data_IF_601340835087
#
_entry.id   IF_601340835087
#
_cell.length_a   1.000
_cell.length_b   1.000
_cell.length_c   1.000
_cell.angle_alpha   90.00
_cell.angle_beta   90.00
_cell.angle_gamma   90.00
#
_symmetry.space_group_name_H-M   'P 1'
#
loop_
_entity.id
_entity.type
_entity.pdbx_description
1 polymer ?
#
# COMPACT_ATOMS: atom_id res chain seq x y z
N UNK A 1 -38.26 -41.15 71.30
CA UNK A 1 -39.14 -42.16 69.89
C UNK A 1 -37.87 -42.38 68.83
N UNK A 2 -37.31 -43.09 68.39
CA UNK A 2 -36.91 -43.43 66.71
C UNK A 2 -34.81 -43.80 67.13
N UNK A 3 -34.61 -44.73 67.76
CA UNK A 3 -33.14 -44.68 67.13
C UNK A 3 -32.84 -45.20 66.07
N UNK A 4 -31.73 -44.90 64.99
CA UNK A 4 -31.35 -46.24 64.38
C UNK A 4 -29.76 -46.00 64.25
N UNK A 5 -28.96 -46.48 64.72
CA UNK A 5 -27.57 -46.42 64.49
C UNK A 5 -27.01 -47.38 63.34
N UNK A 6 -26.00 -47.11 62.77
CA UNK A 6 -24.71 -47.94 62.42
C UNK A 6 -23.43 -47.19 61.59
N UNK A 7 -22.38 -46.64 62.28
CA UNK A 7 -21.19 -47.38 62.30
C UNK A 7 -19.97 -47.16 61.25
N UNK A 8 -18.56 -46.70 62.02
CA UNK A 8 -17.66 -45.88 61.38
C UNK A 8 -16.62 -46.47 61.04
N UNK A 9 -15.36 -45.77 60.49
CA UNK A 9 -14.29 -46.08 61.12
C UNK A 9 -13.63 -45.31 61.10
N UNK A 10 -12.48 -44.80 61.94
CA UNK A 10 -12.20 -43.96 62.64
C UNK A 10 -10.01 -43.97 61.46
N UNK A 11 -9.22 -42.98 61.66
CA UNK A 11 -8.28 -42.87 61.89
C UNK A 11 -7.26 -40.99 62.26
N UNK A 12 -6.38 -41.35 62.48
CA UNK A 12 -5.74 -40.17 63.50
C UNK A 12 -4.56 -39.72 63.13
N UNK A 13 -3.90 -38.70 63.06
CA UNK A 13 -2.95 -37.92 62.54
C UNK A 13 -1.86 -38.01 63.71
N UNK A 14 -0.49 -37.93 63.66
CA UNK A 14 0.47 -37.07 64.61
C UNK A 14 1.70 -36.35 63.72
N UNK A 15 2.22 -34.96 63.77
CA UNK A 15 2.90 -34.44 65.10
C UNK A 15 4.63 -34.52 64.47
N UNK A 16 5.07 -33.49 64.09
CA UNK A 16 6.22 -32.60 64.70
C UNK A 16 7.46 -33.11 65.24
N UNK A 17 8.31 -32.87 64.60
CA UNK A 17 9.75 -32.13 65.02
C UNK A 17 10.55 -31.71 64.15
N UNK A 18 11.68 -30.76 64.35
CA UNK A 18 12.65 -29.82 63.73
C UNK A 18 14.21 -30.74 64.52
N UNK A 19 15.33 -30.31 64.01
CA UNK A 19 15.96 -29.97 64.83
C UNK A 19 17.25 -29.01 64.04
N UNK A 20 18.30 -27.94 64.53
CA UNK A 20 18.90 -27.27 63.87
C UNK A 20 20.82 -27.51 64.21
N UNK A 21 21.27 -26.91 63.61
CA UNK A 21 22.92 -26.83 63.76
C UNK A 21 23.49 -27.79 62.45
N UNK A 22 24.98 -27.08 62.02
CA UNK A 22 25.89 -25.77 62.40
C UNK A 22 26.41 -25.79 60.54
N UNK A 23 27.20 -24.57 60.86
CA UNK A 23 27.89 -24.43 59.41
C UNK A 23 29.31 -24.49 60.04
N UNK A 24 30.39 -24.81 59.62
CA UNK A 24 31.81 -23.92 58.91
C UNK A 24 31.99 -24.27 57.72
N UNK A 25 32.57 -22.91 56.64
CA UNK A 25 34.15 -22.79 56.25
C UNK A 25 34.46 -24.07 55.32
N UNK A 26 34.31 -23.77 53.58
CA UNK A 26 35.82 -24.06 53.27
C UNK A 26 35.64 -22.96 51.94
N UNK A 27 36.80 -22.10 51.87
CA UNK A 27 37.20 -20.88 51.33
C UNK A 27 37.49 -20.96 50.09
N UNK A 28 37.96 -20.11 49.01
CA UNK A 28 38.13 -19.45 47.59
C UNK A 28 38.44 -20.59 46.72
N UNK A 29 37.52 -20.94 46.04
CA UNK A 29 37.62 -20.25 44.34
C UNK A 29 36.45 -20.23 43.11
N UNK A 30 36.50 -19.44 42.64
CA UNK A 30 35.56 -18.42 41.62
C UNK A 30 34.93 -17.10 41.82
N UNK A 31 35.46 -16.62 42.87
CA UNK A 31 35.58 -14.99 42.68
C UNK A 31 36.22 -13.92 41.66
N UNK A 32 36.59 -15.04 40.85
CA UNK A 32 37.52 -14.56 39.51
C UNK A 32 37.28 -14.86 38.75
N UNK A 33 35.88 -14.74 38.18
CA UNK A 33 35.14 -14.44 36.98
C UNK A 33 33.97 -13.23 36.53
N UNK A 34 34.73 -12.17 37.33
CA UNK A 34 34.04 -10.91 37.22
C UNK A 34 35.09 -10.34 36.16
N UNK A 35 34.03 -10.65 34.53
CA UNK A 35 34.38 -9.58 33.77
C UNK A 35 33.43 -9.96 32.82
N UNK A 36 32.67 -8.65 32.85
CA UNK A 36 31.24 -8.59 31.63
C UNK A 36 29.87 -9.07 32.14
N UNK A 37 29.29 -8.83 33.37
CA UNK A 37 27.81 -8.72 33.16
C UNK A 37 27.90 -7.65 32.25
N UNK A 38 27.52 -8.55 30.89
CA UNK A 38 26.25 -7.12 30.13
C UNK A 38 25.18 -7.35 30.69
N UNK A 39 24.60 -5.89 30.91
CA UNK A 39 23.33 -5.50 31.27
C UNK A 39 22.62 -6.14 29.94
N UNK A 40 22.23 -7.24 29.73
CA UNK A 40 20.80 -8.33 28.59
C UNK A 40 19.54 -6.85 28.75
N UNK A 41 19.62 -5.61 28.56
CA UNK A 41 18.21 -5.39 28.88
C UNK A 41 17.49 -6.28 28.18
N UNK A 42 16.34 -6.33 28.59
CA UNK A 42 15.72 -7.41 27.85
C UNK A 42 15.29 -6.96 26.52
N UNK A 43 14.88 -7.69 25.13
CA UNK A 43 15.13 -7.06 23.89
C UNK A 43 13.85 -6.37 23.74
N UNK A 44 13.93 -5.11 23.18
CA UNK A 44 12.71 -3.96 23.19
C UNK A 44 12.07 -4.48 22.09
N UNK A 45 10.84 -5.68 22.46
CA UNK A 45 10.36 -6.20 21.47
C UNK A 45 9.25 -4.67 20.72
N UNK A 46 9.61 -4.61 19.24
CA UNK A 46 9.08 -3.77 18.63
C UNK A 46 8.63 -4.70 17.84
N UNK A 47 7.00 -3.93 17.19
CA UNK A 47 5.63 -5.18 17.02
C UNK A 47 6.37 -4.91 15.60
N UNK A 48 6.42 -6.13 14.71
CA UNK A 48 7.17 -6.78 13.00
C UNK A 48 5.88 -6.41 11.83
N UNK A 49 5.38 -5.53 12.40
CA UNK A 49 4.36 -5.11 11.43
C UNK A 49 4.29 -3.40 11.49
N UNK A 50 5.40 -3.00 10.47
CA UNK A 50 4.50 -1.46 10.10
C UNK A 50 3.33 -1.53 8.78
N UNK A 51 2.38 -1.18 9.24
CA UNK A 51 1.59 -0.53 8.47
C UNK A 51 1.53 0.86 8.05
N UNK A 52 1.77 1.16 6.76
CA UNK A 52 1.90 2.68 6.56
C UNK A 52 0.77 3.12 6.71
N UNK A 53 0.80 4.36 7.68
CA UNK A 53 -0.63 5.15 7.72
C UNK A 53 -1.00 5.71 6.55
N UNK A 54 -2.03 6.69 6.43
CA UNK A 54 -2.53 7.36 5.48
C UNK A 54 -2.92 9.06 5.40
N UNK A 55 -2.31 9.90 4.92
CA UNK A 55 -2.85 10.90 4.80
C UNK A 55 -3.46 11.50 3.39
N UNK A 56 -4.84 12.15 3.91
CA UNK A 56 -5.65 12.93 2.77
C UNK A 56 -4.69 14.42 2.53
N UNK A 57 -4.24 14.52 1.48
CA UNK A 57 -3.25 15.71 0.44
C UNK A 57 -3.96 16.63 -0.59
N UNK A 58 -5.35 15.58 -1.05
CA UNK A 58 -6.05 16.21 -2.23
C UNK A 58 -6.79 15.81 -2.21
N UNK A 59 -7.93 16.81 -2.51
CA UNK A 59 -9.67 16.95 -3.36
C UNK A 59 -9.88 17.70 -4.17
N UNK A 60 -10.05 16.71 -5.47
CA UNK A 60 -10.46 17.49 -6.54
C UNK A 60 -12.37 17.72 -6.55
N UNK A 61 -13.07 18.48 -6.59
CA UNK A 61 -14.29 18.80 -7.46
C UNK A 61 -14.96 18.84 -5.95
N UNK A 62 -16.51 19.08 -6.93
CA UNK A 62 -17.22 19.45 -6.36
C UNK A 62 -19.02 19.14 -7.03
N UNK A 63 -19.94 19.34 -6.79
CA UNK A 63 -21.48 19.09 -7.53
C UNK A 63 -21.39 19.72 -8.70
N UNK A 64 -21.16 19.61 -10.14
CA UNK A 64 -21.28 20.68 -11.24
C UNK A 64 -21.05 19.89 -12.44
N UNK A 65 -20.93 20.37 -13.63
CA UNK A 65 -20.46 20.44 -14.97
C UNK A 65 -19.31 20.91 -15.97
N UNK A 66 -18.66 21.52 -14.67
CA UNK A 66 -17.16 22.20 -15.07
C UNK A 66 -15.90 21.36 -14.87
N UNK A 67 -14.94 21.73 -16.04
CA UNK A 67 -13.64 21.33 -15.60
C UNK A 67 -13.15 20.91 -14.52
N UNK A 68 -13.21 20.12 -13.98
CA UNK A 68 -12.86 19.47 -12.13
C UNK A 68 -14.31 19.46 -11.28
N UNK A 69 -15.29 19.61 -11.71
CA UNK A 69 -16.27 19.04 -11.10
C UNK A 69 -16.79 17.93 -11.48
N UNK A 70 -18.26 17.12 -10.90
CA UNK A 70 -18.21 16.08 -10.85
C UNK A 70 -20.31 15.94 -10.64
N UNK A 71 -20.70 15.07 -11.35
CA UNK A 71 -21.82 14.23 -11.06
C UNK A 71 -21.68 13.05 -11.16
N UNK A 72 -21.92 12.78 -9.93
CA UNK A 72 -22.32 10.76 -9.71
C UNK A 72 -21.38 10.23 -10.26
N UNK A 73 -19.61 10.49 -10.27
CA UNK A 73 -18.36 9.76 -10.42
C UNK A 73 -18.44 8.60 -9.73
N UNK A 74 -17.84 7.81 -11.04
CA UNK A 74 -17.96 6.48 -10.43
C UNK A 74 -16.55 5.89 -10.82
N UNK A 75 -16.00 5.86 -12.13
CA UNK A 75 -14.80 4.80 -12.40
C UNK A 75 -13.53 5.14 -12.13
N UNK A 76 -12.15 4.89 -12.14
CA UNK A 76 -11.24 5.56 -12.05
C UNK A 76 -9.87 4.87 -12.60
N UNK A 77 -9.11 5.21 -13.16
CA UNK A 77 -7.95 4.65 -13.76
C UNK A 77 -6.67 5.41 -13.88
N UNK A 78 -5.82 4.77 -13.93
CA UNK A 78 -4.20 5.52 -13.65
C UNK A 78 -3.46 4.82 -15.09
N UNK A 79 -2.84 6.02 -15.67
CA UNK A 79 -1.73 5.23 -16.42
C UNK A 79 -0.57 5.02 -16.17
N UNK A 80 0.34 4.80 -16.81
CA UNK A 80 1.63 4.70 -16.77
C UNK A 80 2.95 5.87 -16.02
N UNK A 81 1.85 6.88 -16.42
CA UNK A 81 2.70 8.29 -16.27
C UNK A 81 1.85 8.68 -14.92
N UNK A 82 1.11 8.11 -14.26
CA UNK A 82 0.46 8.72 -13.07
C UNK A 82 -0.89 9.60 -13.45
N UNK A 83 -1.50 9.94 -14.67
CA UNK A 83 -2.19 10.62 -15.07
C UNK A 83 -3.67 9.78 -14.55
N UNK A 84 -4.56 10.21 -13.87
CA UNK A 84 -6.25 9.89 -13.74
C UNK A 84 -7.16 10.46 -14.55
N UNK A 85 -7.77 9.02 -14.88
CA UNK A 85 -9.14 9.23 -15.58
C UNK A 85 -10.41 8.82 -14.61
N UNK A 86 -11.39 9.51 -15.11
CA UNK A 86 -12.28 9.42 -13.78
C UNK A 86 -13.73 9.07 -15.05
N UNK A 87 -14.65 8.30 -14.56
CA UNK A 87 -16.16 8.17 -15.64
C UNK A 87 -16.71 9.68 -14.60
N UNK A 88 -16.99 10.49 -14.87
CA UNK A 88 -18.18 11.40 -14.27
C UNK A 88 -19.71 11.06 -15.14
N UNK A 89 -20.09 10.34 -14.31
CA UNK A 89 -21.50 9.42 -14.90
C UNK A 89 -22.40 10.32 -15.58
N UNK A 90 -22.92 11.33 -14.67
CA UNK A 90 -23.71 12.50 -14.35
C UNK A 90 -23.93 13.30 -15.31
N UNK A 91 -22.68 13.53 -15.91
CA UNK A 91 -22.09 14.36 -16.52
C UNK A 91 -21.64 13.83 -17.78
N UNK A 92 -22.00 12.55 -17.99
CA UNK A 92 -21.64 11.73 -19.69
C UNK A 92 -20.39 11.64 -19.95
N UNK A 93 -19.41 12.52 -19.36
CA UNK A 93 -17.75 12.66 -19.79
C UNK A 93 -17.03 11.83 -19.03
N UNK A 94 -15.86 11.78 -20.01
CA UNK A 94 -14.49 11.11 -19.08
C UNK A 94 -13.98 12.25 -18.76
N UNK A 95 -13.11 12.91 -17.38
CA UNK A 95 -12.18 13.52 -16.88
C UNK A 95 -10.79 13.46 -16.89
N UNK A 96 -9.98 14.03 -17.20
CA UNK A 96 -8.39 13.46 -16.97
C UNK A 96 -7.97 14.44 -15.94
N UNK A 97 -7.02 14.31 -15.08
CA UNK A 97 -5.78 14.69 -14.64
C UNK A 97 -4.91 14.63 -14.20
N UNK A 98 -3.71 15.31 -13.91
CA UNK A 98 -2.25 14.60 -13.81
C UNK A 98 -2.51 14.64 -12.03
N UNK A 99 -0.76 13.88 -11.96
CA UNK A 99 -0.81 12.59 -10.37
C UNK A 99 -0.89 14.40 -8.72
N UNK A 100 -0.77 15.41 -9.82
CA UNK A 100 -1.12 17.23 -9.02
C UNK A 100 -2.56 17.36 -8.69
N UNK A 101 -3.62 16.62 -9.18
CA UNK A 101 -4.94 17.17 -9.45
C UNK A 101 -5.12 18.40 -10.68
N UNK A 102 -4.65 18.15 -11.57
CA UNK A 102 -4.63 19.39 -12.54
C UNK A 102 -5.29 18.95 -13.46
N UNK A 103 -6.18 19.38 -14.43
CA UNK A 103 -6.83 19.08 -15.45
C UNK A 103 -6.21 18.97 -16.60
N UNK A 104 -6.26 17.49 -17.09
CA UNK A 104 -5.92 17.21 -18.37
C UNK A 104 -6.54 17.73 -19.37
N UNK A 105 -7.52 16.45 -19.82
CA UNK A 105 -8.62 16.28 -20.42
C UNK A 105 -10.00 16.51 -20.06
N UNK A 106 -10.63 16.61 -20.84
CA UNK A 106 -12.01 16.11 -20.58
C UNK A 106 -12.73 15.72 -22.29
N UNK A 107 -13.60 14.76 -22.36
CA UNK A 107 -14.40 14.52 -23.50
C UNK A 107 -15.98 13.91 -23.36
N UNK A 108 -16.18 13.95 -24.18
CA UNK A 108 -18.18 13.43 -24.18
C UNK A 108 -18.80 14.49 -23.20
N UNK A 109 -19.44 14.16 -22.38
CA UNK A 109 -21.07 15.19 -22.11
C UNK A 109 -21.73 15.25 -23.39
N UNK A 110 -22.71 15.64 -22.32
CA UNK A 110 -24.31 15.32 -22.96
C UNK A 110 -24.66 16.18 -24.23
N UNK A 111 -23.26 17.34 -24.85
CA UNK A 111 -23.75 17.37 -26.63
C UNK A 111 -22.95 16.50 -27.73
N UNK A 112 -22.22 15.87 -27.05
CA UNK A 112 -21.18 15.22 -27.69
C UNK A 112 -21.72 13.06 -27.66
N UNK A 113 -22.16 12.97 -26.51
CA UNK A 113 -22.42 12.08 -25.80
C UNK A 113 -23.08 11.55 -24.56
N UNK A 114 -24.60 10.39 -25.00
CA UNK A 114 -25.09 10.74 -23.94
C UNK A 114 -25.40 9.51 -23.08
N UNK A 115 -24.52 8.67 -23.20
CA UNK A 115 -24.91 7.26 -22.72
C UNK A 115 -23.65 7.21 -21.46
N UNK A 116 -24.32 6.14 -20.47
CA UNK A 116 -24.15 6.19 -19.23
C UNK A 116 -22.54 5.49 -18.87
N UNK A 117 -21.82 6.63 -18.99
CA UNK A 117 -20.29 6.14 -18.42
C UNK A 117 -19.84 5.88 -16.81
N UNK A 118 -19.55 3.99 -16.89
CA UNK A 118 -19.26 3.95 -15.54
C UNK A 118 -18.31 3.43 -15.52
N UNK A 119 -17.21 2.94 -16.09
CA UNK A 119 -15.94 2.30 -15.82
C UNK A 119 -15.15 2.90 -16.87
N UNK A 120 -13.57 3.25 -16.43
CA UNK A 120 -12.33 3.50 -17.69
C UNK A 120 -11.28 2.53 -17.34
N UNK A 121 -10.65 2.47 -17.96
CA UNK A 121 -9.36 1.90 -17.70
C UNK A 121 -8.22 2.59 -18.74
N UNK A 122 -6.59 2.39 -18.60
CA UNK A 122 -5.46 2.29 -19.14
C UNK A 122 -4.92 1.46 -19.85
N UNK A 123 -4.51 1.32 -21.08
CA UNK A 123 -3.56 0.82 -21.30
C UNK A 123 -2.82 1.01 -22.63
N UNK A 124 -2.15 0.35 -22.96
CA UNK A 124 -0.75 0.49 -23.93
C UNK A 124 -0.86 1.58 -25.02
N UNK A 125 -2.36 1.05 -25.58
CA UNK A 125 -2.57 2.11 -26.29
C UNK A 125 -3.75 3.26 -26.46
N UNK A 126 -4.28 3.24 -24.92
CA UNK A 126 -5.30 4.36 -25.27
C UNK A 126 -6.14 4.17 -23.73
N UNK A 127 -7.38 4.46 -23.51
CA UNK A 127 -7.92 4.44 -22.49
C UNK A 127 -9.41 3.80 -23.09
N UNK A 128 -9.86 3.02 -22.13
CA UNK A 128 -11.12 1.79 -22.63
C UNK A 128 -12.18 2.68 -21.61
N UNK A 129 -13.30 2.41 -22.13
CA UNK A 129 -14.79 3.18 -21.31
C UNK A 129 -15.81 2.56 -21.79
N UNK A 130 -16.49 1.88 -20.64
CA UNK A 130 -18.01 1.51 -20.57
C UNK A 130 -19.10 2.40 -20.72
N UNK A 131 -19.49 1.98 -21.69
CA UNK A 131 -21.03 2.42 -21.48
C UNK A 131 -22.27 1.69 -21.09
N UNK A 132 -22.30 1.66 -20.12
CA UNK A 132 -23.64 0.55 -19.33
C UNK A 132 -24.50 1.01 -19.97
N UNK A 133 -25.52 2.36 -20.65
CA UNK A 133 -26.72 2.11 -20.94
C UNK A 133 -27.11 1.57 -22.31
N UNK A 134 -25.56 1.24 -23.28
CA UNK A 134 -25.52 1.11 -24.53
C UNK A 134 -25.07 -0.64 -24.39
N UNK A 135 -24.65 -0.99 -23.48
CA UNK A 135 -23.90 -2.66 -23.39
C UNK A 135 -22.35 -2.17 -24.71
N UNK A 136 -21.58 -1.05 -24.32
CA UNK A 136 -20.59 -1.07 -24.95
C UNK A 136 -19.67 -0.86 -24.83
N UNK A 137 -18.27 -1.25 -24.89
CA UNK A 137 -17.09 -0.72 -24.82
C UNK A 137 -16.38 0.57 -26.29
N UNK A 138 -15.94 1.54 -25.32
CA UNK A 138 -15.46 2.36 -26.18
C UNK A 138 -14.00 2.40 -25.90
N UNK A 139 -13.25 2.92 -27.22
CA UNK A 139 -11.49 2.82 -26.74
C UNK A 139 -11.35 4.52 -27.65
N UNK A 140 -10.35 5.41 -26.30
CA UNK A 140 -10.06 6.43 -26.68
C UNK A 140 -8.29 6.55 -26.97
N UNK A 141 -7.78 7.43 -27.85
CA UNK A 141 -6.60 7.79 -27.07
C UNK A 141 -6.30 8.35 -25.21
N UNK A 142 -5.34 8.33 -25.08
CA UNK A 142 -5.11 9.19 -23.53
C UNK A 142 -5.16 10.89 -23.81
N UNK A 143 -5.77 11.08 -25.31
CA UNK A 143 -5.86 12.69 -25.47
C UNK A 143 -7.44 12.66 -26.18
N UNK A 144 -8.10 11.46 -25.48
CA UNK A 144 -9.77 11.94 -25.47
C UNK A 144 -9.86 11.20 -27.08
N UNK A 145 -9.37 11.38 -28.13
CA UNK A 145 -9.34 10.63 -29.19
C UNK A 145 -10.12 9.25 -29.33
N UNK A 146 -11.52 9.53 -29.71
CA UNK A 146 -11.64 7.90 -30.34
C UNK A 146 -10.52 7.09 -31.16
N UNK A 147 -10.76 5.60 -30.48
CA UNK A 147 -9.87 4.59 -31.36
C UNK A 147 -10.68 3.82 -32.35
N UNK A 148 -10.71 3.76 -33.95
CA UNK A 148 -11.48 2.67 -33.93
C UNK A 148 -10.53 1.36 -33.72
N UNK A 149 -10.88 0.49 -32.85
CA UNK A 149 -10.38 -0.88 -32.51
C UNK A 149 -10.90 -2.11 -32.94
N UNK A 150 -10.88 -2.29 -34.08
CA UNK A 150 -11.42 -3.90 -34.50
C UNK A 150 -10.68 -4.76 -33.78
N UNK A 151 -11.92 -5.44 -32.93
CA UNK A 151 -11.54 -6.30 -31.47
C UNK A 151 -11.58 -7.68 -32.37
N UNK A 152 -11.57 -7.75 -33.90
CA UNK A 152 -11.44 -8.94 -34.47
C UNK A 152 -10.18 -9.82 -34.94
N UNK A 153 -8.96 -9.33 -34.71
CA UNK A 153 -8.03 -9.78 -34.67
C UNK A 153 -6.93 -9.85 -33.85
N UNK A 154 -7.21 -9.04 -32.72
CA UNK A 154 -6.21 -9.28 -31.09
C UNK A 154 -7.20 -9.78 -30.35
N UNK A 155 -8.09 -9.61 -30.41
CA UNK A 155 -8.79 -10.01 -29.37
C UNK A 155 -10.28 -11.42 -29.63
N UNK A 156 -10.37 -11.92 -30.44
CA UNK A 156 -11.02 -13.11 -31.04
C UNK A 156 -10.65 -14.16 -30.77
N UNK A 157 -10.25 -14.60 -29.74
CA UNK A 157 -10.27 -16.16 -29.15
C UNK A 157 -11.35 -15.95 -28.03
N UNK A 158 -12.64 -15.23 -28.30
CA UNK A 158 -13.66 -15.06 -27.74
C UNK A 158 -15.29 -15.08 -28.27
N UNK A 159 -15.52 -16.37 -28.98
CA UNK A 159 -16.39 -16.45 -30.30
C UNK A 159 -18.04 -16.13 -29.67
N UNK A 160 -18.08 -16.15 -28.45
CA UNK A 160 -19.52 -15.84 -27.75
C UNK A 160 -19.82 -15.22 -26.50
N UNK A 161 -19.75 -14.21 -26.72
CA UNK A 161 -20.03 -12.73 -25.42
C UNK A 161 -20.83 -13.46 -24.28
N UNK A 162 -21.96 -14.57 -24.49
CA UNK A 162 -23.15 -15.30 -23.65
C UNK A 162 -22.23 -16.85 -22.99
N UNK A 163 -21.12 -16.96 -23.50
CA UNK A 163 -20.43 -18.02 -23.23
C UNK A 163 -19.77 -17.49 -21.98
N UNK A 164 -19.01 -15.97 -21.90
CA UNK A 164 -18.32 -15.51 -20.80
C UNK A 164 -19.07 -15.96 -19.53
N UNK A 165 -19.95 -16.20 -19.47
CA UNK A 165 -21.02 -16.38 -18.43
C UNK A 165 -21.31 -17.85 -18.27
N UNK A 166 -20.23 -19.04 -18.51
CA UNK A 166 -20.49 -19.92 -18.22
C UNK A 166 -18.56 -20.19 -18.24
N UNK A 167 -17.62 -19.43 -17.87
CA UNK A 167 -15.91 -19.54 -17.44
C UNK A 167 -15.96 -19.27 -18.83
N UNK A 168 -16.06 -17.81 -18.95
CA UNK A 168 -15.05 -16.39 -19.56
C UNK A 168 -15.49 -14.84 -18.97
N UNK A 169 -15.50 -14.73 -17.71
CA UNK A 169 -15.75 -12.63 -17.66
C UNK A 169 -14.55 -12.37 -17.22
N UNK A 170 -14.31 -11.55 -18.72
CA UNK A 170 -13.08 -10.87 -18.43
C UNK A 170 -13.41 -9.58 -17.98
N UNK A 171 -14.08 -9.20 -17.22
CA UNK A 171 -14.77 -8.17 -17.17
C UNK A 171 -13.22 -7.01 -16.50
N UNK A 172 -13.66 -5.79 -16.61
CA UNK A 172 -12.59 -4.81 -16.14
C UNK A 172 -13.37 -3.40 -15.97
N UNK A 173 -14.42 -3.28 -16.26
CA UNK A 173 -15.19 -2.27 -16.53
C UNK A 173 -16.54 -2.11 -16.24
N UNK A 174 -16.88 -1.21 -15.28
CA UNK A 174 -18.24 -1.00 -14.68
C UNK A 174 -19.47 -1.14 -14.63
N UNK A 175 -19.15 -2.44 -13.22
CA UNK A 175 -20.02 -2.51 -12.37
C UNK A 175 -21.47 -2.82 -12.76
N UNK A 176 -21.95 -3.99 -13.20
CA UNK A 176 -23.64 -4.72 -13.14
C UNK A 176 -23.92 -4.52 -11.71
N UNK A 177 -24.81 -3.32 -11.45
CA UNK A 177 -24.82 -3.01 -10.14
C UNK A 177 -24.22 -2.78 -8.69
N UNK A 178 -23.88 -3.96 -8.51
CA UNK A 178 -22.80 -3.85 -7.09
C UNK A 178 -22.05 -4.61 -6.77
N UNK A 179 -20.66 -4.88 -7.97
CA UNK A 179 -19.67 -5.79 -7.59
C UNK A 179 -18.92 -4.94 -8.58
N UNK A 180 -17.20 -5.25 -8.34
CA UNK A 180 -16.58 -4.63 -9.18
C UNK A 180 -15.31 -5.79 -9.18
N UNK A 181 -14.32 -5.46 -9.85
CA UNK A 181 -13.53 -6.61 -10.53
C UNK A 181 -11.42 -5.83 -10.80
N UNK A 182 -10.44 -6.39 -10.39
CA UNK A 182 -9.16 -6.21 -10.80
C UNK A 182 -9.08 -7.57 -11.56
N UNK A 183 -7.44 -7.35 -12.30
CA UNK A 183 -6.63 -7.88 -12.70
C UNK A 183 -5.26 -8.18 -11.96
N UNK A 184 -4.67 -9.00 -11.75
CA UNK A 184 -2.83 -9.04 -11.92
C UNK A 184 -2.32 -10.37 -12.10
N UNK A 185 -1.56 -10.40 -13.03
CA UNK A 185 -1.31 -11.42 -13.64
C UNK A 185 -2.09 -12.45 -13.60
N UNK A 186 -1.78 -13.84 -13.64
CA UNK A 186 -2.78 -14.87 -13.84
C UNK A 186 -4.52 -14.65 -12.75
N UNK A 187 -4.26 -13.69 -11.94
CA UNK A 187 -5.29 -13.95 -10.37
C UNK A 187 -6.76 -12.90 -11.67
N UNK A 188 -7.95 -13.20 -10.85
CA UNK A 188 -8.60 -11.96 -11.12
C UNK A 188 -9.43 -11.72 -9.66
N UNK A 189 -9.76 -10.95 -8.93
CA UNK A 189 -10.35 -10.48 -8.15
C UNK A 189 -11.55 -9.89 -8.16
N UNK A 190 -13.01 -10.34 -7.61
CA UNK A 190 -14.51 -9.79 -7.75
C UNK A 190 -14.85 -9.45 -6.36
N UNK A 191 -15.56 -8.05 -6.54
CA UNK A 191 -16.22 -8.46 -4.98
C UNK A 191 -17.41 -8.19 -5.48
N UNK A 192 -17.90 -9.30 -4.14
CA UNK A 192 -19.28 -9.67 -4.04
C UNK A 192 -20.31 -8.77 -3.09
N UNK A 193 -21.55 -8.68 -3.02
CA UNK A 193 -22.41 -7.89 -1.98
C UNK A 193 -21.87 -7.71 -0.45
N UNK A 194 -21.24 -8.58 -0.34
CA UNK A 194 -20.73 -8.93 1.32
C UNK A 194 -19.10 -9.44 1.49
N UNK A 195 -18.23 -9.98 0.30
CA UNK A 195 -17.11 -10.45 0.19
C UNK A 195 -16.13 -10.05 -0.98
N UNK A 196 -14.66 -11.00 -0.84
CA UNK A 196 -14.11 -10.58 -1.88
C UNK A 196 -13.73 -12.12 -2.27
N UNK A 197 -13.74 -12.00 -3.64
CA UNK A 197 -13.19 -13.91 -4.44
C UNK A 197 -12.36 -13.28 -5.21
N UNK A 198 -11.03 -14.39 -4.98
CA UNK A 198 -10.27 -14.06 -5.54
C UNK A 198 -9.80 -15.43 -6.69
N UNK A 199 -9.75 -15.95 -8.07
CA UNK A 199 -9.76 -16.57 -8.83
C UNK A 199 -8.73 -16.72 -9.59
N UNK A 200 -7.82 -17.95 -9.72
CA UNK A 200 -6.79 -17.93 -10.34
C UNK A 200 -7.28 -18.50 -11.92
N UNK A 201 -6.82 -17.23 -13.02
CA UNK A 201 -6.99 -17.95 -14.61
C UNK A 201 -5.78 -18.92 -15.05
N UNK A 202 -6.21 -20.21 -15.22
CA UNK A 202 -5.87 -21.05 -15.49
C UNK A 202 -5.54 -20.92 -17.38
N UNK A 203 -4.66 -21.65 -17.31
CA UNK A 203 -4.22 -21.83 -19.18
C UNK A 203 -5.09 -22.00 -20.22
N UNK A 204 -6.22 -22.99 -19.95
CA UNK A 204 -6.98 -23.27 -20.51
C UNK A 204 -8.38 -22.50 -20.25
N UNK A 205 -8.56 -20.96 -19.83
CA UNK A 205 -9.33 -19.90 -19.56
C UNK A 205 -10.13 -20.22 -18.26
N UNK A 206 -9.93 -21.34 -18.01
CA UNK A 206 -10.72 -21.58 -16.73
C UNK A 206 -10.51 -20.93 -15.21
N UNK A 207 -11.53 -20.40 -14.46
CA UNK A 207 -11.32 -20.19 -12.91
C UNK A 207 -11.44 -20.68 -12.03
N UNK A 208 -10.49 -21.42 -11.27
CA UNK A 208 -10.06 -21.55 -10.02
C UNK A 208 -10.26 -20.51 -8.78
N UNK A 209 -11.01 -20.77 -7.74
CA UNK A 209 -11.39 -20.12 -6.40
C UNK A 209 -9.84 -20.58 -6.00
N UNK A 210 -9.28 -19.15 -5.60
CA UNK A 210 -8.00 -19.46 -5.16
C UNK A 210 -7.86 -18.79 -3.60
N UNK A 211 -9.15 -17.96 -2.98
CA UNK A 211 -9.14 -17.37 -1.77
C UNK A 211 -10.36 -16.95 -2.23
N UNK A 212 -11.31 -16.70 -0.50
CA UNK A 212 -12.54 -15.23 -0.98
C UNK A 212 -12.33 -15.28 1.08
N UNK A 213 -12.63 -13.65 1.17
CA UNK A 213 -12.80 -13.72 2.56
C UNK A 213 -13.69 -12.28 2.30
N UNK A 214 -14.31 -11.93 3.56
CA UNK A 214 -15.22 -11.23 4.13
C UNK A 214 -16.73 -11.73 4.60
N UNK A 215 -17.40 -10.85 5.00
CA UNK A 215 -18.60 -11.28 5.70
C UNK A 215 -19.52 -9.89 5.72
N UNK A 216 -20.92 -9.97 5.69
CA UNK A 216 -21.87 -8.73 5.68
C UNK A 216 -21.40 -8.17 6.97
N UNK A 217 -20.90 -7.04 7.26
CA UNK A 217 -21.47 -6.30 8.26
C UNK A 217 -19.90 -4.71 8.68
N UNK A 218 -19.79 -4.38 9.59
CA UNK A 218 -19.40 -2.81 9.36
C UNK A 218 -17.78 -3.17 10.54
N UNK A 219 -17.47 -4.43 11.35
CA UNK A 219 -16.43 -4.51 11.26
C UNK A 219 -14.91 -4.90 10.85
N UNK A 220 -14.04 -5.19 11.02
CA UNK A 220 -12.64 -4.80 10.82
C UNK A 220 -12.47 -6.57 9.45
N UNK A 221 -12.50 -6.18 8.16
CA UNK A 221 -12.52 -7.21 7.25
C UNK A 221 -14.08 -7.89 6.93
N UNK A 222 -15.37 -6.87 7.09
CA UNK A 222 -16.43 -6.90 7.10
C UNK A 222 -16.47 -6.00 5.92
N UNK A 223 -17.89 -6.08 5.45
CA UNK A 223 -18.10 -5.32 3.96
C UNK A 223 -19.92 -5.18 3.94
N UNK A 224 -20.21 -3.76 3.25
CA UNK A 224 -21.34 -3.72 3.23
C UNK A 224 -21.63 -2.85 1.53
N UNK A 225 -21.83 -3.96 0.61
CA UNK A 225 -21.75 -3.56 -0.46
C UNK A 225 -20.30 -2.59 -1.15
N UNK A 226 -19.38 -3.61 -1.25
CA UNK A 226 -17.97 -3.11 -1.76
C UNK A 226 -18.13 -3.04 -2.99
N UNK A 227 -18.10 -1.87 -3.73
CA UNK A 227 -17.90 -1.37 -5.22
C UNK A 227 -16.94 -1.00 -5.79
N UNK A 228 -16.22 -0.82 -5.27
CA UNK A 228 -14.45 -1.05 -5.83
C UNK A 228 -13.16 -2.06 -5.04
N UNK A 229 -12.80 -2.34 -6.33
CA UNK A 229 -11.54 -3.16 -5.74
C UNK A 229 -10.17 -2.96 -6.88
N UNK A 230 -9.42 -2.66 -5.96
CA UNK A 230 -7.99 -2.64 -6.90
C UNK A 230 -6.87 -3.71 -6.40
N UNK A 231 -5.60 -4.05 -6.97
CA UNK A 231 -4.44 -4.79 -6.16
C UNK A 231 -3.30 -4.11 -6.87
N UNK A 232 -2.44 -3.17 -5.72
CA UNK A 232 -1.06 -2.72 -5.47
C UNK A 232 -0.12 -3.70 -6.64
N UNK A 233 0.98 -3.30 -6.72
CA UNK A 233 2.59 -3.95 -6.77
C UNK A 233 2.96 -5.17 -5.91
N UNK A 234 2.34 -4.86 -4.74
CA UNK A 234 2.85 -6.17 -3.48
C UNK A 234 2.02 -7.28 -2.93
N UNK A 235 0.83 -6.82 -3.48
CA UNK A 235 -0.36 -7.86 -4.08
C UNK A 235 -1.27 -7.10 -3.08
N UNK A 236 -1.15 -6.21 -2.20
CA UNK A 236 -2.40 -6.06 -1.29
C UNK A 236 -3.62 -5.61 -1.93
N UNK A 237 -4.36 -5.98 -1.58
CA UNK A 237 -6.07 -5.66 -2.76
C UNK A 237 -6.67 -4.61 -1.31
N UNK A 238 -7.22 -3.57 -2.17
CA UNK A 238 -7.74 -2.49 -1.53
C UNK A 238 -9.27 -2.84 -2.23
N UNK A 239 -9.97 -2.21 -1.34
CA UNK A 239 -11.80 -2.41 -0.99
C UNK A 239 -12.54 -1.17 -0.80
N UNK A 240 -13.30 -0.64 -2.04
CA UNK A 240 -13.90 0.67 -1.35
C UNK A 240 -15.19 -0.24 -0.90
N UNK A 241 -15.69 -0.12 0.51
CA UNK A 241 -16.40 -0.39 1.33
C UNK A 241 -17.60 0.14 1.15
N UNK A 242 -18.52 0.39 0.29
CA UNK A 242 -18.84 1.71 0.05
C UNK A 242 -20.00 2.39 1.22
N UNK A 243 -21.26 1.00 1.60
CA UNK A 243 -21.71 1.66 2.63
C UNK A 243 -21.39 1.81 3.86
N UNK A 244 -20.20 1.20 3.87
CA UNK A 244 -19.21 1.56 5.77
C UNK A 244 -18.49 2.73 5.04
N UNK A 245 -18.74 3.42 4.10
CA UNK A 245 -18.02 4.60 4.21
C UNK A 245 -16.46 4.91 4.04
N UNK A 246 -15.94 3.62 3.90
CA UNK A 246 -14.41 3.22 3.93
C UNK A 246 -13.72 2.66 2.80
N UNK A 247 -12.31 2.73 3.03
CA UNK A 247 -11.56 1.74 1.96
C UNK A 247 -10.79 0.81 3.19
N UNK A 248 -10.68 -0.44 2.82
CA UNK A 248 -10.17 -1.30 3.26
C UNK A 248 -8.92 -1.73 2.68
N UNK A 249 -7.54 -2.18 3.34
CA UNK A 249 -6.50 -2.91 2.56
C UNK A 249 -6.43 -4.55 2.97
N UNK A 250 -5.96 -5.00 2.76
CA UNK A 250 -5.42 -6.48 3.07
C UNK A 250 -4.55 -6.86 2.57
N UNK A 251 -3.98 -8.20 3.40
CA UNK A 251 -2.88 -8.57 2.71
C UNK A 251 -2.58 -9.14 1.25
N UNK A 252 -2.24 -9.84 0.07
CA UNK A 252 -2.03 -10.89 -0.93
C UNK A 252 -2.93 -12.37 -0.54
N UNK A 253 -2.66 -12.50 1.20
CA UNK A 253 -3.81 -13.81 1.55
C UNK A 253 -5.22 -13.57 2.30
N UNK A 254 -5.50 -11.86 2.00
CA UNK A 254 -6.81 -11.35 2.80
C UNK A 254 -6.92 -11.34 4.08
N UNK A 255 -5.90 -11.50 4.80
CA UNK A 255 -5.85 -10.84 6.38
C UNK A 255 -5.71 -9.68 5.94
N UNK A 256 -6.84 -8.43 6.95
CA UNK A 256 -6.96 -7.35 6.89
C UNK A 256 -5.75 -6.60 7.64
N UNK A 257 -5.13 -5.28 6.78
CA UNK A 257 -4.31 -4.81 7.25
C UNK A 257 -4.58 -3.75 8.02
N UNK A 258 -5.08 -2.76 7.21
CA UNK A 258 -6.35 -1.57 7.80
C UNK A 258 -7.39 -1.01 7.07
N UNK A 259 -8.26 -0.01 7.60
CA UNK A 259 -9.16 0.51 7.04
C UNK A 259 -9.01 2.01 7.34
N UNK A 260 -9.47 2.97 6.22
CA UNK A 260 -8.71 3.89 5.76
C UNK A 260 -10.01 5.22 5.52
N UNK A 261 -10.23 6.09 6.41
CA UNK A 261 -11.39 7.56 5.36
C UNK A 261 -12.31 7.74 6.39
N UNK A 262 -13.30 8.60 6.44
CA UNK A 262 -14.46 9.32 6.87
C UNK A 262 -15.49 9.18 4.74
N UNK A 263 -15.38 8.80 4.13
CA UNK A 263 -15.59 8.74 3.16
C UNK A 263 -17.25 9.01 2.80
N UNK A 264 -17.67 9.21 1.36
CA UNK A 264 -18.99 8.69 1.28
C UNK A 264 -19.75 8.22 0.34
N UNK A 265 -20.10 7.06 -0.12
CA UNK A 265 -20.15 6.45 -0.96
C UNK A 265 -18.78 6.14 -2.13
N UNK A 266 -17.76 5.56 -1.05
CA UNK A 266 -16.58 5.55 -2.40
C UNK A 266 -16.94 4.44 -3.77
N UNK A 267 -17.00 4.41 -4.35
CA UNK A 267 -17.41 3.80 -5.49
C UNK A 267 -15.50 3.13 -5.84
N UNK A 268 -15.06 4.21 -7.04
CA UNK A 268 -13.69 3.69 -7.65
C UNK A 268 -12.77 4.12 -6.81
N UNK A 269 -11.80 2.56 -6.77
CA UNK A 269 -10.43 3.28 -6.32
C UNK A 269 -8.80 2.65 -7.01
N UNK A 270 -8.09 3.57 -7.51
CA UNK A 270 -6.97 3.10 -7.68
C UNK A 270 -5.43 3.68 -6.67
N UNK A 271 -4.77 2.71 -7.54
CA UNK A 271 -3.01 3.01 -6.28
C UNK A 271 -2.14 2.92 -7.25
N UNK A 272 -1.88 3.83 -6.79
CA UNK A 272 -0.27 4.42 -7.47
C UNK A 272 0.86 3.70 -7.43
N UNK A 273 1.83 3.00 -8.27
CA UNK A 273 2.89 2.30 -7.82
C UNK A 273 3.74 2.46 -6.79
N UNK A 274 3.46 3.89 -6.17
CA UNK A 274 4.26 4.47 -5.30
C UNK A 274 3.27 4.17 -3.60
N UNK A 275 2.12 4.01 -3.60
CA UNK A 275 1.40 3.74 -2.62
C UNK A 275 0.26 4.25 -2.90
N UNK A 276 0.33 5.63 -3.44
CA UNK A 276 -0.95 6.78 -3.24
C UNK A 276 -2.20 5.85 -3.54
N UNK A 277 -3.50 6.00 -2.77
CA UNK A 277 -4.72 5.85 -2.83
C UNK A 277 -5.50 6.84 -3.82
N UNK A 278 -6.03 7.05 -4.92
CA UNK A 278 -6.99 7.80 -5.34
C UNK A 278 -8.38 7.22 -5.35
N UNK A 279 -9.71 7.72 -4.90
CA UNK A 279 -10.94 7.33 -4.23
C UNK A 279 -11.59 8.04 -4.82
N UNK A 280 -12.99 8.07 -5.97
CA UNK A 280 -14.08 8.39 -6.55
C UNK A 280 -15.11 8.21 -5.06
N UNK A 281 -15.49 9.72 -4.69
CA UNK A 281 -16.64 9.61 -3.75
C UNK A 281 -17.54 10.10 -4.33
N UNK A 282 -18.74 9.02 -4.51
CA UNK A 282 -19.72 9.07 -5.12
C UNK A 282 -20.73 9.70 -4.49
N UNK A 283 -20.72 9.87 -3.50
CA UNK A 283 -21.80 10.76 -3.05
C UNK A 283 -21.23 12.44 -2.27
N UNK A 284 -20.30 12.53 -2.60
CA UNK A 284 -19.82 14.07 -2.58
C UNK A 284 -19.11 14.79 -3.45
N UNK A 285 -19.62 13.71 -4.81
CA UNK A 285 -19.31 14.29 -6.04
C UNK A 285 -17.65 14.91 -6.58
N UNK A 286 -16.64 13.77 -6.25
CA UNK A 286 -15.81 14.70 -5.64
C UNK A 286 -14.14 13.26 -5.56
N UNK A 287 -13.50 13.64 -6.19
CA UNK A 287 -12.15 12.84 -5.78
C UNK A 287 -10.89 13.10 -4.65
N UNK A 288 -10.79 11.79 -4.03
CA UNK A 288 -10.22 12.31 -2.50
C UNK A 288 -8.60 11.60 -2.60
N UNK A 289 -7.37 12.24 -2.65
CA UNK A 289 -6.02 11.18 -2.70
C UNK A 289 -5.90 11.40 -1.13
N UNK A 290 -5.24 9.81 -1.13
CA UNK A 290 -4.54 9.82 0.16
C UNK A 290 -2.81 9.05 -0.34
N UNK A 291 -2.25 9.54 0.67
CA UNK A 291 -0.56 8.95 0.22
C UNK A 291 -0.17 8.54 1.66
N UNK A 292 0.10 7.10 1.57
CA UNK A 292 0.89 6.81 2.49
C UNK A 292 1.75 7.78 3.29
N UNK A 293 2.27 7.47 4.73
CA UNK A 293 2.51 8.00 5.62
C UNK A 293 3.59 6.69 7.03
N UNK A 294 4.78 7.58 6.62
CA UNK A 294 5.24 6.69 7.96
C UNK A 294 4.96 7.06 9.51
N UNK A 295 4.37 6.01 10.12
CA UNK A 295 3.95 6.02 11.44
C UNK A 295 4.82 5.14 11.99
N UNK A 296 6.02 5.46 12.52
CA UNK A 296 6.62 4.87 13.34
C UNK A 296 6.31 4.92 14.70
N UNK A 297 5.80 3.96 15.48
CA UNK A 297 5.21 4.10 17.07
C UNK A 297 6.82 3.45 17.82
N UNK A 298 7.42 4.58 18.49
CA UNK A 298 8.51 4.44 19.24
C UNK A 298 8.40 3.93 20.80
N UNK A 299 8.55 2.53 21.25
CA UNK A 299 8.63 2.14 22.50
C UNK A 299 8.77 3.06 23.35
N UNK A 300 8.05 3.39 24.72
CA UNK A 300 8.52 4.26 25.55
C UNK A 300 9.91 4.24 26.03
N UNK A 301 10.51 3.49 26.30
CA UNK A 301 12.16 3.16 26.60
C UNK A 301 12.61 3.62 25.96
N UNK A 302 12.55 3.45 24.41
CA UNK A 302 13.60 4.33 23.41
C UNK A 302 13.15 5.59 23.41
N UNK A 303 11.89 6.14 23.54
CA UNK A 303 11.54 7.35 23.33
C UNK A 303 11.98 8.51 24.69
N UNK A 304 12.47 7.81 26.00
CA UNK A 304 13.25 8.58 26.93
C UNK A 304 14.82 8.74 26.67
N UNK A 305 14.93 7.97 25.43
CA UNK A 305 16.80 8.43 25.50
C UNK A 305 16.64 9.82 24.57
N UNK A 306 17.83 10.66 24.64
CA UNK A 306 17.94 11.76 24.48
C UNK A 306 19.31 12.10 23.74
N UNK A 307 20.11 10.98 23.93
CA UNK A 307 21.12 11.10 22.89
C UNK A 307 21.36 10.65 21.65
N UNK A 308 21.25 11.48 20.52
CA UNK A 308 20.71 11.25 19.42
C UNK A 308 22.22 10.15 18.63
N UNK A 309 23.46 10.45 18.79
CA UNK A 309 24.51 9.94 17.98
C UNK A 309 24.22 8.56 18.49
N UNK A 310 24.44 8.22 19.86
CA UNK A 310 24.28 7.03 20.44
C UNK A 310 22.77 5.93 19.89
N UNK A 311 21.87 7.01 19.37
CA UNK A 311 20.59 6.45 19.10
C UNK A 311 21.22 6.22 17.08
N UNK A 312 21.20 6.82 16.87
CA UNK A 312 22.36 6.16 15.26
C UNK A 312 22.76 5.29 15.34
N UNK A 313 23.83 5.00 16.32
CA UNK A 313 24.47 3.87 16.16
C UNK A 313 23.87 2.61 16.50
N UNK A 314 23.20 2.72 17.63
CA UNK A 314 22.51 1.79 18.05
C UNK A 314 21.55 1.01 17.00
N UNK A 315 20.81 2.04 16.29
CA UNK A 315 20.28 1.57 15.06
C UNK A 315 21.24 1.04 14.09
N UNK A 316 22.87 1.17 13.79
CA UNK A 316 23.42 0.45 12.83
C UNK A 316 23.76 -0.90 13.23
N UNK A 317 23.95 -1.03 14.84
CA UNK A 317 24.61 -1.91 15.42
C UNK A 317 22.84 -2.91 15.10
N UNK A 318 21.89 -2.81 14.89
CA UNK A 318 20.80 -3.43 14.79
C UNK A 318 20.45 -4.02 13.46
N UNK A 319 20.40 -3.17 12.73
CA UNK A 319 20.68 -4.01 11.30
C UNK A 319 22.12 -4.91 10.75
N UNK A 320 23.27 -4.93 11.25
CA UNK A 320 23.98 -6.30 11.44
C UNK A 320 23.29 -7.17 12.08
N UNK A 321 22.39 -7.26 13.10
CA UNK A 321 21.91 -8.16 13.65
C UNK A 321 20.41 -8.54 12.71
N UNK A 322 20.42 -7.94 11.75
CA UNK A 322 18.70 -8.10 11.01
C UNK A 322 17.94 -7.83 11.42
N UNK A 323 18.20 -6.76 12.89
CA UNK A 323 16.41 -6.15 13.55
C UNK A 323 16.28 -4.73 13.40
N UNK A 324 15.58 -5.05 11.61
CA UNK A 324 15.55 -3.66 10.66
C UNK A 324 14.47 -3.34 11.40
N UNK A 325 13.54 -4.11 12.10
CA UNK A 325 12.22 -3.06 12.82
C UNK A 325 12.39 -2.34 14.01
N UNK A 326 13.34 -2.56 14.81
CA UNK A 326 13.78 -1.80 15.71
C UNK A 326 14.73 -1.10 15.32
N UNK A 327 15.34 -1.18 14.89
CA UNK A 327 17.10 -0.22 14.02
C UNK A 327 16.15 1.22 13.43
N UNK A 328 14.72 0.98 12.97
CA UNK A 328 14.47 2.03 12.10
C UNK A 328 13.22 2.83 13.61
N UNK A 329 13.09 2.22 14.51
CA UNK A 329 12.52 2.82 15.68
C UNK A 329 13.49 3.85 16.64
N UNK A 330 14.87 3.04 16.76
CA UNK A 330 16.27 3.87 16.94
C UNK A 330 16.29 5.25 16.17
N UNK A 331 16.37 4.91 14.74
CA UNK A 331 16.53 6.11 13.62
C UNK A 331 15.27 7.35 13.84
N UNK A 332 14.14 6.59 13.85
CA UNK A 332 13.31 7.62 13.87
C UNK A 332 13.04 8.18 15.04
N UNK A 333 13.88 7.83 16.33
CA UNK A 333 14.03 8.68 17.94
C UNK A 333 15.52 9.73 17.40
N UNK A 334 16.56 8.93 16.76
CA UNK A 334 17.41 9.98 16.48
C UNK A 334 16.95 11.35 15.84
N UNK A 335 16.28 11.02 14.46
CA UNK A 335 15.41 12.13 14.34
C UNK A 335 14.73 13.22 14.79
N UNK A 336 13.61 12.79 15.59
CA UNK A 336 12.91 13.49 16.66
C UNK A 336 13.67 14.35 17.70
N UNK A 337 14.97 13.86 18.01
CA UNK A 337 15.56 14.14 19.23
C UNK A 337 16.56 15.52 19.00
N UNK A 338 17.13 15.08 17.45
CA UNK A 338 17.68 15.78 17.05
C UNK A 338 17.74 16.63 15.74
N UNK A 339 16.46 16.93 14.56
CA UNK A 339 16.18 16.90 13.26
C UNK A 339 17.15 17.66 12.56
N UNK A 340 18.04 18.80 12.84
CA UNK A 340 18.96 19.10 12.37
C UNK A 340 20.39 19.09 12.38
N UNK A 341 20.48 17.53 12.94
CA UNK A 341 21.51 16.58 13.18
C UNK A 341 22.20 16.33 11.25
N UNK A 342 23.55 16.49 11.15
CA UNK A 342 23.94 15.48 9.75
C UNK A 342 23.65 13.82 10.26
N UNK A 343 23.03 13.24 11.88
CA UNK A 343 22.95 11.98 11.71
C UNK A 343 21.25 11.82 11.10
N UNK A 344 20.56 13.46 11.41
CA UNK A 344 18.77 13.09 10.96
C UNK A 344 18.73 12.66 9.81
N UNK A 345 19.47 12.88 8.45
CA UNK A 345 19.62 13.22 7.00
C UNK A 345 19.69 11.16 6.79
N UNK A 346 20.84 10.85 7.46
CA UNK A 346 21.64 9.64 7.45
C UNK A 346 20.75 9.03 8.16
N UNK A 347 19.88 8.84 9.35
CA UNK A 347 19.17 8.00 9.90
C UNK A 347 18.13 7.87 8.81
N UNK A 348 17.24 8.80 8.27
CA UNK A 348 15.91 8.41 7.53
C UNK A 348 16.36 7.90 6.31
N UNK A 349 17.69 8.05 5.62
CA UNK A 349 18.16 7.28 4.43
C UNK A 349 18.33 5.82 5.05
N UNK A 350 18.66 5.54 6.23
CA UNK A 350 18.84 3.94 6.67
C UNK A 350 17.62 3.38 7.10
N UNK A 351 16.70 4.47 7.17
CA UNK A 351 15.15 3.92 7.37
C UNK A 351 14.62 3.18 6.09
N UNK A 352 14.81 4.04 4.90
CA UNK A 352 14.63 3.37 3.45
C UNK A 352 15.07 2.70 3.11
N UNK A 353 16.47 1.91 3.65
CA UNK A 353 16.83 1.13 3.55
C UNK A 353 16.87 -0.16 4.16
N UNK A 354 16.41 -0.24 5.12
CA UNK A 354 15.76 -0.50 5.92
C UNK A 354 14.13 -1.37 5.65
N UNK A 355 13.35 -0.47 5.19
CA UNK A 355 12.38 -0.89 3.97
C UNK A 355 12.44 -1.99 3.20
N UNK A 356 13.61 -1.50 2.63
CA UNK A 356 13.59 -2.22 1.23
C UNK A 356 14.19 -3.79 1.86
N UNK A 357 15.32 -3.72 2.54
CA UNK A 357 15.33 -4.77 2.98
C UNK A 357 14.05 -5.81 3.70
N UNK A 358 13.44 -5.06 4.32
CA UNK A 358 11.98 -5.61 4.79
C UNK A 358 11.17 -6.10 3.21
N UNK A 359 11.57 -5.89 2.52
CA UNK A 359 10.87 -6.23 1.22
C UNK A 359 9.16 -4.72 1.10
N UNK A 360 9.25 -3.86 1.72
CA UNK A 360 8.38 -2.91 1.81
C UNK A 360 8.66 -1.90 1.18
N UNK A 361 8.47 -2.05 -0.22
CA UNK A 361 8.63 -0.94 -1.38
C UNK A 361 8.18 0.59 -1.26
N UNK A 362 6.83 0.33 -0.93
CA UNK A 362 6.27 1.34 -0.61
C UNK A 362 6.47 2.53 0.55
N UNK A 363 6.83 1.60 1.43
CA UNK A 363 7.64 2.51 2.91
C UNK A 363 9.10 2.83 2.46
N UNK A 364 9.57 2.23 1.64
CA UNK A 364 11.39 2.46 1.08
C UNK A 364 11.16 3.70 0.51
N UNK A 365 10.32 3.51 -0.23
CA UNK A 365 10.32 4.70 -1.56
C UNK A 365 9.78 6.18 -0.70
N UNK A 366 8.60 5.62 0.06
CA UNK A 366 8.65 7.27 0.85
C UNK A 366 9.89 7.89 1.88
N UNK A 367 10.65 6.52 2.70
CA UNK A 367 11.68 7.39 3.38
C UNK A 367 12.68 8.02 2.42
N UNK A 368 12.90 7.50 1.24
CA UNK A 368 13.78 7.77 0.19
C UNK A 368 13.51 9.45 0.01
N UNK A 369 11.63 9.49 -0.68
CA UNK A 369 11.28 11.28 -0.81
C UNK A 369 11.57 11.60 0.60
N UNK A 370 11.44 11.70 1.76
CA UNK A 370 11.47 11.91 2.79
C UNK A 370 12.68 12.55 3.06
N UNK A 371 13.92 11.78 2.77
CA UNK A 371 15.50 12.62 2.72
C UNK A 371 15.20 13.65 1.98
N UNK A 372 14.74 14.28 0.89
CA UNK A 372 14.70 14.91 0.07
C UNK A 372 14.27 16.27 0.07
N UNK A 373 13.01 16.24 0.80
CA UNK A 373 11.70 16.83 1.47
C UNK A 373 11.95 17.85 2.67
N UNK A 374 12.91 16.38 3.79
CA UNK A 374 13.12 17.68 5.37
C UNK A 374 14.65 17.64 4.82
N UNK A 375 15.43 17.19 4.39
CA UNK A 375 16.95 17.48 4.09
C UNK A 375 17.77 18.16 2.94
N UNK A 376 16.92 18.67 1.89
CA UNK A 376 17.29 18.78 0.42
C UNK A 376 18.62 19.74 0.03
N UNK A 377 19.12 20.03 1.46
CA UNK A 377 21.00 20.27 1.42
C UNK A 377 21.75 19.43 1.74
N UNK A 378 21.29 18.45 2.10
CA UNK A 378 22.20 17.14 2.35
C UNK A 378 22.81 16.37 1.38
N UNK A 379 24.04 15.79 1.82
CA UNK A 379 24.48 14.74 0.85
C UNK A 379 23.79 13.53 0.55
N UNK A 380 22.82 13.55 1.58
CA UNK A 380 22.13 11.98 1.92
C UNK A 380 20.87 12.20 0.47
N UNK A 381 20.12 13.67 0.47
CA UNK A 381 19.10 13.63 -0.73
C UNK A 381 19.71 13.37 -2.09
N UNK A 382 20.83 14.10 -2.78
CA UNK A 382 20.83 13.01 -4.17
C UNK A 382 21.24 11.46 -4.33
N UNK A 383 21.63 11.01 -2.59
CA UNK A 383 21.82 9.83 -2.76
C UNK A 383 20.80 8.70 -2.61
N UNK A 384 19.80 9.33 -1.61
CA UNK A 384 18.55 8.87 -1.76
C UNK A 384 18.05 8.54 -2.91
N UNK A 385 17.89 9.66 -3.80
CA UNK A 385 17.56 9.36 -5.14
C UNK A 385 17.65 8.40 -6.16
N UNK A 386 19.37 8.42 -5.92
CA UNK A 386 20.20 7.43 -7.05
C UNK A 386 19.42 6.14 -6.07
N UNK A 387 18.90 5.39 -4.97
CA UNK A 387 18.95 3.80 -4.35
C UNK A 387 17.79 4.00 -4.49
N UNK A 388 16.85 5.32 -4.46
CA UNK A 388 15.17 4.76 -5.31
C UNK A 388 15.59 4.89 -6.76
N UNK A 389 16.20 5.10 -7.14
CA UNK A 389 16.20 4.91 -8.58
C UNK A 389 16.68 3.83 -9.06
N UNK A 390 17.69 3.09 -8.41
CA UNK A 390 18.09 1.50 -8.71
C UNK A 390 17.58 0.59 -8.07
N UNK A 391 16.69 1.18 -7.29
CA UNK A 391 15.66 0.17 -6.46
C UNK A 391 14.74 -0.14 -7.68
N UNK A 392 14.15 0.75 -8.72
CA UNK A 392 12.70 0.82 -9.35
C UNK A 392 13.24 0.41 -10.74
N UNK A 393 14.43 0.56 -10.62
CA UNK A 393 15.35 -0.73 -11.89
C UNK A 393 14.97 -2.35 -11.86
N UNK A 394 15.49 -2.43 -10.18
CA UNK A 394 15.40 -3.73 -9.97
C UNK A 394 13.87 -4.08 -9.99
N UNK A 395 12.52 -3.82 -10.02
CA UNK A 395 11.82 -3.51 -9.93
C UNK A 395 11.28 -3.74 -12.10
N UNK A 396 11.88 -3.50 -12.64
CA UNK A 396 11.62 -3.04 -14.24
C UNK A 396 11.05 -1.63 -14.15
N UNK A 397 10.93 -0.87 -13.38
CA UNK A 397 10.41 0.53 -13.58
C UNK A 397 11.05 1.26 -13.96
N UNK A 398 11.46 1.35 -15.48
CA UNK A 398 12.63 2.06 -16.03
C UNK A 398 12.18 3.75 -16.23
N UNK A 399 11.34 3.95 -16.85
CA UNK A 399 10.12 5.04 -16.57
C UNK A 399 10.42 5.97 -15.37
N UNK A 400 10.23 5.45 -13.82
CA UNK A 400 10.11 5.78 -12.78
C UNK A 400 11.89 6.15 -12.24
N UNK A 401 12.64 5.24 -12.58
CA UNK A 401 13.69 5.22 -12.52
C UNK A 401 14.52 6.26 -13.09
N UNK A 402 14.18 6.15 -14.06
CA UNK A 402 14.78 7.56 -14.96
C UNK A 402 14.35 8.97 -14.79
N UNK A 403 13.18 9.20 -14.33
CA UNK A 403 12.55 10.23 -13.24
C UNK A 403 13.43 10.69 -12.49
N UNK A 404 13.75 9.55 -11.10
CA UNK A 404 14.47 9.76 -10.11
C UNK A 404 15.93 10.42 -10.21
N UNK A 405 16.62 10.10 -11.67
CA UNK A 405 17.97 10.23 -12.11
C UNK A 405 18.39 11.55 -12.20
N UNK A 406 16.57 11.94 -13.28
CA UNK A 406 16.77 13.40 -13.62
C UNK A 406 16.31 14.20 -13.18
N UNK A 407 15.96 14.08 -11.39
CA UNK A 407 15.88 15.02 -10.12
C UNK A 407 17.31 14.95 -9.90
N UNK A 408 18.28 14.29 -9.88
CA UNK A 408 19.46 14.15 -9.37
C UNK A 408 20.11 15.16 -10.30
N UNK A 409 20.13 15.02 -11.35
CA UNK A 409 20.45 16.01 -12.36
C UNK A 409 20.55 17.41 -12.35
N UNK A 410 18.96 17.22 -12.26
CA UNK A 410 17.99 18.95 -12.39
C UNK A 410 18.42 19.45 -11.02
N UNK A 411 18.48 18.85 -9.87
CA UNK A 411 18.11 19.31 -8.01
C UNK A 411 19.59 19.29 -7.54
N UNK A 412 20.39 18.16 -8.20
CA UNK A 412 22.12 18.17 -7.35
C UNK A 412 23.13 17.92 -8.83
N UNK A 413 22.90 19.20 -9.61
CA UNK A 413 24.25 18.96 -10.37
C UNK A 413 25.93 18.76 -9.84
N UNK A 414 26.15 19.16 -8.41
CA UNK A 414 27.63 19.29 -7.93
C UNK A 414 27.54 18.19 -6.89
N UNK A 415 26.57 17.23 -6.91
CA UNK A 415 26.62 15.75 -6.63
C UNK A 415 27.62 15.05 -6.49
N UNK A 416 28.01 13.66 -5.99
CA UNK A 416 28.87 12.68 -6.19
C UNK A 416 27.88 11.84 -7.22
N UNK A 417 26.88 11.65 -7.14
CA UNK A 417 25.76 10.85 -8.07
C UNK A 417 25.39 11.38 -8.80
N UNK A 418 25.49 12.01 -9.23
CA UNK A 418 25.17 13.08 -10.68
C UNK A 418 25.12 12.70 -11.95
N UNK A 419 26.97 12.18 -12.05
CA UNK A 419 27.60 11.81 -13.35
C UNK A 419 27.16 10.44 -13.63
N UNK A 420 26.85 9.29 -12.16
CA UNK A 420 26.39 8.29 -12.32
C UNK A 420 24.45 8.52 -13.12
N UNK A 421 23.81 8.94 -12.21
CA UNK A 421 22.72 9.63 -12.70
C UNK A 421 22.37 9.90 -14.17
N UNK A 422 23.51 10.43 -15.02
CA UNK A 422 23.45 10.91 -16.13
C UNK A 422 23.81 9.40 -17.26
N UNK A 423 24.79 8.35 -16.44
CA UNK A 423 24.74 6.97 -17.38
C UNK A 423 23.63 6.28 -17.50
N UNK A 424 22.97 6.31 -16.38
CA UNK A 424 22.03 5.76 -16.18
C UNK A 424 20.95 6.30 -16.90
N UNK A 425 20.19 7.23 -16.69
CA UNK A 425 19.34 7.78 -18.11
C UNK A 425 19.73 7.34 -19.78
N UNK A 426 20.46 7.77 -19.84
CA UNK A 426 21.00 7.32 -21.04
C UNK A 426 21.19 5.55 -21.28
N UNK A 427 21.62 5.27 -20.53
CA UNK A 427 21.05 3.87 -20.61
C UNK A 427 19.80 3.14 -20.85
N UNK A 428 18.99 3.83 -19.55
CA UNK A 428 17.40 3.61 -19.99
C UNK A 428 16.88 3.99 -21.67
N UNK A 429 17.20 5.36 -21.82
CA UNK A 429 16.80 5.57 -23.31
C UNK A 429 17.47 4.98 -24.35
N UNK A 430 18.71 4.60 -24.43
CA UNK A 430 18.93 3.99 -25.53
C UNK A 430 18.43 2.48 -25.47
N UNK A 431 18.56 1.54 -24.48
CA UNK A 431 18.87 0.07 -24.40
C UNK A 431 17.27 -0.37 -24.24
N UNK A 432 16.45 0.50 -23.41
CA UNK A 432 15.06 -0.08 -22.73
C UNK A 432 13.76 0.49 -23.70
N UNK A 433 13.85 1.95 -24.09
CA UNK A 433 12.95 2.62 -24.35
C UNK A 433 13.01 2.98 -25.56
N UNK A 434 14.05 2.76 -26.39
CA UNK A 434 14.19 3.47 -27.67
C UNK A 434 14.61 1.99 -28.74
N UNK A 435 14.34 0.93 -27.40
CA UNK A 435 14.22 -0.53 -28.85
C UNK A 435 12.57 -0.92 -28.59
#
# INVERSE_FOLDING_TARGET
MGDRKSQRPKIKAPRSHCPSFTLPFLILLLLFAGCLRRQTTLPIRVSKEFIPGYKSVLIIGCLGPEPGEFDHPTGIAIDEKENIYVTDTGNYRVQGFNSKGQPILAFGGPAEYTGMLTGVTSFKHGLLVVDRSRSLLLAFTKKGRPLNIDFTEELCQFQDLNQVAQGKKGEMFGVDGDRAIAIRGDYLYITDIDKVRKFRIKKNKELELALEFGMWGEGQGEFMLPQGITVDHEGCIYVADTLNNRIQKFSPRGKFLLALGELNKPMGIAVTRTGAIWVVENGRHRLQKFIPEIKIVIPQEIAKITNYEWLYNRGRQLESFKEFYQAIAYYQRCIEVKPDSPFASRAQLQIGRSFKKLGSIEMAFMAYDQVVEDYPRSKEASRSLLEKGRFLEELRLFEDAKRAYERIVKEYPDSKENRLAEKRIEFIEEKILGG
#
